data_IF_267780168650
#
_entry.id   IF_267780168650
#
_cell.length_a   1.000
_cell.length_b   1.000
_cell.length_c   1.000
_cell.angle_alpha   90.00
_cell.angle_beta   90.00
_cell.angle_gamma   90.00
#
_symmetry.space_group_name_H-M   'P 1'
#
loop_
_entity.id
_entity.type
_entity.pdbx_description
1 polymer ?
#
# COMPACT_ATOMS: atom_id res chain seq x y z
N UNK A 1 -5.03 -9.57 -27.40
CA UNK A 1 -6.06 -8.87 -27.30
C UNK A 1 -6.67 -8.56 -25.92
N UNK A 2 -6.91 -7.32 -25.65
CA UNK A 2 -7.90 -7.43 -24.46
C UNK A 2 -9.36 -7.92 -24.22
N UNK A 3 -9.45 -8.22 -22.87
CA UNK A 3 -10.76 -8.78 -22.68
C UNK A 3 -12.01 -7.39 -22.76
N UNK A 4 -12.55 -7.47 -23.63
CA UNK A 4 -13.51 -6.23 -23.82
C UNK A 4 -14.63 -6.04 -22.56
N UNK A 5 -15.11 -6.99 -22.27
CA UNK A 5 -15.69 -7.72 -21.01
C UNK A 5 -15.32 -6.68 -20.08
N UNK A 6 -14.04 -7.45 -19.70
CA UNK A 6 -13.58 -7.06 -18.36
C UNK A 6 -12.86 -5.38 -18.42
N UNK A 7 -12.67 -5.08 -19.57
CA UNK A 7 -12.26 -3.62 -19.67
C UNK A 7 -13.33 -3.00 -19.60
N UNK A 8 -14.40 -2.91 -20.26
CA UNK A 8 -15.62 -2.23 -19.99
C UNK A 8 -16.03 -2.28 -18.20
N UNK A 9 -15.87 -3.42 -17.52
CA UNK A 9 -16.17 -3.29 -16.33
C UNK A 9 -15.37 -2.69 -15.67
N UNK A 10 -14.03 -2.63 -15.90
CA UNK A 10 -13.26 -2.07 -14.68
C UNK A 10 -13.30 -0.29 -15.45
N UNK A 11 -13.24 0.23 -17.10
CA UNK A 11 -13.60 1.33 -16.90
C UNK A 11 -14.65 1.98 -15.96
N UNK A 12 -16.21 1.69 -16.26
CA UNK A 12 -17.41 1.81 -15.18
C UNK A 12 -16.98 1.81 -14.33
N UNK A 13 -16.29 1.16 -13.07
CA UNK A 13 -15.93 1.34 -11.96
C UNK A 13 -14.42 2.29 -11.70
N UNK A 14 -13.50 2.50 -12.72
CA UNK A 14 -13.33 3.73 -12.68
C UNK A 14 -13.65 5.04 -12.84
N UNK A 15 -14.57 4.90 -13.45
CA UNK A 15 -15.41 6.31 -14.08
C UNK A 15 -16.34 6.82 -12.49
N UNK A 16 -16.73 5.73 -12.02
CA UNK A 16 -17.48 6.28 -10.97
C UNK A 16 -16.55 6.54 -9.74
N UNK A 17 -15.58 5.93 -9.57
CA UNK A 17 -14.57 6.17 -8.46
C UNK A 17 -14.22 7.90 -8.86
N UNK A 18 -13.49 7.79 -9.96
CA UNK A 18 -12.71 9.07 -10.44
C UNK A 18 -14.30 10.39 -10.17
N UNK A 19 -15.26 10.23 -10.74
CA UNK A 19 -16.44 11.38 -10.14
C UNK A 19 -16.36 11.53 -9.21
N UNK A 20 -16.98 10.49 -8.17
CA UNK A 20 -17.10 10.65 -6.68
C UNK A 20 -16.18 11.17 -6.09
N UNK A 21 -14.70 10.63 -6.46
CA UNK A 21 -13.91 11.25 -5.71
C UNK A 21 -13.85 12.87 -6.16
N UNK A 22 -13.27 13.10 -7.16
CA UNK A 22 -13.67 14.66 -7.49
C UNK A 22 -14.59 15.47 -7.15
N UNK A 23 -15.62 15.03 -8.14
CA UNK A 23 -16.73 15.77 -8.26
C UNK A 23 -17.79 15.85 -7.35
N UNK A 24 -18.44 14.92 -6.75
CA UNK A 24 -19.42 14.24 -5.62
C UNK A 24 -18.85 15.11 -4.17
N UNK A 25 -17.51 14.21 -3.91
CA UNK A 25 -16.85 15.06 -2.85
C UNK A 25 -17.13 16.28 -2.49
N UNK A 26 -16.56 17.36 -3.39
CA UNK A 26 -16.63 18.59 -3.43
C UNK A 26 -17.92 19.07 -3.55
N UNK A 27 -19.12 18.71 -4.23
CA UNK A 27 -20.25 18.86 -3.91
C UNK A 27 -20.68 18.77 -2.75
N UNK A 28 -20.85 17.97 -1.85
CA UNK A 28 -21.09 17.66 -0.86
C UNK A 28 -20.11 18.30 0.67
N UNK A 29 -18.69 18.59 0.10
CA UNK A 29 -18.34 19.28 1.53
C UNK A 29 -17.57 20.54 0.91
N UNK A 30 -17.88 21.11 -0.23
CA UNK A 30 -16.64 22.68 -0.40
C UNK A 30 -18.18 23.77 -0.48
N UNK A 31 -18.01 24.51 0.15
CA UNK A 31 -18.53 26.16 0.05
C UNK A 31 -18.64 26.64 -1.08
N UNK A 32 -19.14 26.43 -2.43
CA UNK A 32 -18.58 27.17 -3.01
C UNK A 32 -18.56 28.75 -3.24
N UNK A 33 -19.99 29.26 -2.37
CA UNK A 33 -19.78 30.73 -1.76
C UNK A 33 -18.91 31.31 -0.88
N UNK A 34 -18.05 30.51 -0.14
CA UNK A 34 -16.90 30.98 1.03
C UNK A 34 -15.43 30.36 0.26
N UNK A 35 -15.36 29.65 -0.64
CA UNK A 35 -14.46 29.07 -1.12
C UNK A 35 -13.53 28.17 -0.45
N UNK A 36 -14.08 27.36 0.50
CA UNK A 36 -13.27 26.45 1.31
C UNK A 36 -14.01 25.21 1.44
N UNK A 37 -13.66 24.31 2.38
CA UNK A 37 -14.30 22.86 2.50
C UNK A 37 -15.08 23.64 3.56
N UNK A 38 -15.88 22.72 3.74
CA UNK A 38 -17.29 22.86 4.99
C UNK A 38 -16.47 21.94 6.23
N UNK A 39 -16.16 20.63 6.42
CA UNK A 39 -15.79 20.04 7.36
C UNK A 39 -14.60 19.26 6.34
N UNK A 40 -13.36 19.52 7.08
CA UNK A 40 -12.04 18.82 6.55
C UNK A 40 -11.45 17.52 6.77
N UNK A 41 -12.36 16.87 8.01
CA UNK A 41 -12.67 15.58 8.04
C UNK A 41 -13.12 14.65 7.97
N UNK A 42 -14.36 15.35 7.09
CA UNK A 42 -15.50 14.19 6.79
C UNK A 42 -15.10 14.30 5.57
N UNK A 43 -14.49 15.45 5.05
CA UNK A 43 -13.84 15.49 3.63
C UNK A 43 -13.47 14.16 3.06
N UNK A 44 -12.29 14.42 4.16
CA UNK A 44 -11.24 12.94 3.54
C UNK A 44 -11.78 11.81 4.23
N UNK A 45 -12.69 11.62 5.27
CA UNK A 45 -13.29 10.25 5.63
C UNK A 45 -13.79 9.81 4.03
N UNK A 46 -14.41 10.74 3.67
CA UNK A 46 -15.55 9.90 2.95
C UNK A 46 -14.61 9.68 1.91
N UNK A 47 -13.46 10.71 1.02
CA UNK A 47 -12.22 9.96 -0.14
C UNK A 47 -12.27 8.81 0.27
N UNK A 48 -11.80 8.01 1.69
CA UNK A 48 -11.27 7.34 2.07
C UNK A 48 -11.62 5.79 2.17
N UNK A 49 -13.26 6.11 2.29
CA UNK A 49 -14.18 5.14 1.63
C UNK A 49 -14.33 5.15 0.57
N UNK A 50 -14.40 5.73 -0.11
CA UNK A 50 -14.39 5.89 -1.78
C UNK A 50 -12.89 4.87 -2.53
N UNK A 51 -12.21 5.52 -1.78
CA UNK A 51 -11.01 4.07 -1.68
C UNK A 51 -10.89 3.15 -1.43
N UNK A 52 -11.59 2.40 -0.12
CA UNK A 52 -11.14 1.09 -0.05
C UNK A 52 -12.79 0.32 -1.01
N UNK A 53 -13.57 1.07 -1.37
CA UNK A 53 -14.83 0.47 -2.38
C UNK A 53 -14.08 0.15 -3.61
N UNK A 54 -12.85 0.97 -3.81
CA UNK A 54 -12.46 1.09 -5.10
C UNK A 54 -11.50 0.19 -5.29
N UNK A 55 -11.18 -0.29 -4.25
CA UNK A 55 -10.21 -1.48 -4.36
C UNK A 55 -10.84 -2.80 -3.95
N UNK A 56 -11.86 -3.09 -3.31
CA UNK A 56 -12.62 -3.98 -2.99
C UNK A 56 -12.63 -4.76 -4.57
N UNK A 57 -12.92 -3.99 -5.89
CA UNK A 57 -13.29 -4.34 -7.25
C UNK A 57 -12.58 -5.77 -7.23
N UNK A 58 -10.93 -4.85 -6.98
CA UNK A 58 -10.07 -5.54 -7.49
C UNK A 58 -8.92 -6.76 -6.34
N UNK A 59 -9.00 -6.39 -5.32
CA UNK A 59 -8.51 -7.02 -4.84
C UNK A 59 -9.02 -8.68 -4.30
N UNK A 60 -7.96 -9.82 -4.07
CA UNK A 60 -8.98 -10.92 -3.65
C UNK A 60 -10.05 -11.21 -2.54
N UNK A 61 -10.76 -11.99 -2.85
CA UNK A 61 -11.92 -12.37 -1.93
C UNK A 61 -11.38 -12.89 -0.65
N UNK A 62 -10.53 -13.09 -0.44
CA UNK A 62 -10.00 -13.74 0.97
C UNK A 62 -9.33 -12.67 2.02
N UNK A 63 -9.29 -11.08 1.19
CA UNK A 63 -8.98 -10.24 2.09
C UNK A 63 -9.96 -9.20 1.91
N UNK A 64 -9.85 -8.37 3.10
CA UNK A 64 -10.99 -7.01 3.81
C UNK A 64 -9.98 -6.00 3.50
N UNK A 65 -10.55 -4.76 3.37
CA UNK A 65 -10.06 -3.27 3.85
C UNK A 65 -10.40 -2.36 4.92
N UNK A 66 -9.71 -2.01 5.45
CA UNK A 66 -10.12 -1.18 6.45
C UNK A 66 -9.33 0.01 6.71
N UNK A 67 -9.48 0.89 7.80
CA UNK A 67 -8.58 1.93 8.40
C UNK A 67 -7.93 1.70 9.83
N UNK A 68 -6.94 1.82 9.90
CA UNK A 68 -6.16 1.67 11.23
C UNK A 68 -4.80 1.71 11.69
N UNK A 69 -4.40 0.41 12.84
CA UNK A 69 -2.48 0.76 13.29
C UNK A 69 -2.36 -0.71 12.61
N UNK A 70 -1.30 -0.74 12.42
CA UNK A 70 -0.58 -1.96 12.35
C UNK A 70 0.12 -2.09 13.89
N UNK A 71 0.22 -3.43 14.06
CA UNK A 71 0.81 -3.45 15.90
C UNK A 71 2.05 -4.86 15.31
N UNK A 72 2.74 -4.67 16.13
CA UNK A 72 3.89 -6.03 16.06
C UNK A 72 4.24 -6.52 17.83
N UNK A 73 4.40 -7.37 17.89
CA UNK A 73 4.85 -8.70 19.20
C UNK A 73 5.52 -7.59 19.78
N UNK A 74 6.36 -6.58 19.16
CA UNK A 74 7.48 -6.28 19.72
C UNK A 74 7.02 -4.65 20.51
N UNK A 75 5.95 -4.35 21.17
CA UNK A 75 5.19 -3.23 21.43
C UNK A 75 5.18 -1.78 20.33
N UNK A 76 5.76 -2.08 19.21
CA UNK A 76 6.15 -0.85 17.72
C UNK A 76 3.88 -0.79 17.72
N UNK A 77 3.72 0.50 17.42
CA UNK A 77 2.48 0.59 16.78
C UNK A 77 2.73 1.67 15.23
N UNK A 78 2.47 1.64 14.10
CA UNK A 78 2.66 2.62 13.10
C UNK A 78 1.53 3.77 13.48
N UNK A 79 1.89 4.64 12.44
CA UNK A 79 0.79 6.24 12.48
C UNK A 79 -0.42 5.36 11.81
N UNK A 80 -1.76 6.04 12.14
CA UNK A 80 -2.68 5.50 11.39
C UNK A 80 -2.39 5.40 9.67
N UNK A 81 -2.96 4.42 9.23
CA UNK A 81 -3.50 4.12 7.97
C UNK A 81 -4.30 4.40 7.33
N UNK A 82 -4.98 5.53 6.20
CA UNK A 82 -6.43 5.28 6.02
C UNK A 82 -6.89 4.32 5.20
N UNK A 83 -5.38 3.40 4.72
CA UNK A 83 -6.29 1.72 4.26
C UNK A 83 -4.97 0.91 4.75
N UNK A 84 -5.76 -0.24 5.73
CA UNK A 84 -5.18 -1.39 5.55
C UNK A 84 -5.79 -2.72 4.78
N UNK A 85 -5.04 -3.44 4.21
CA UNK A 85 -5.47 -4.54 3.36
C UNK A 85 -5.13 -5.52 4.09
N UNK A 86 -6.13 -6.58 4.77
CA UNK A 86 -5.51 -7.44 5.52
C UNK A 86 -6.27 -8.87 5.05
N UNK A 87 -5.67 -10.19 5.48
CA UNK A 87 -6.51 -11.33 5.44
C UNK A 87 -7.43 -11.67 6.21
N UNK A 88 -8.94 -11.70 5.93
CA UNK A 88 -9.75 -11.80 6.83
C UNK A 88 -10.11 -12.80 7.33
N UNK A 89 -9.24 -13.91 7.31
CA UNK A 89 -9.15 -15.67 7.71
C UNK A 89 -8.34 -15.41 9.11
N UNK A 90 -7.40 -14.64 8.84
CA UNK A 90 -6.19 -15.19 10.17
C UNK A 90 -5.94 -14.23 10.89
N UNK A 91 -6.84 -13.03 10.74
CA UNK A 91 -6.55 -11.18 11.50
C UNK A 91 -7.78 -11.48 12.35
N UNK A 92 -7.55 -11.32 14.06
CA UNK A 92 -8.40 -11.00 15.01
C UNK A 92 -9.10 -9.68 14.92
N UNK A 93 -9.87 -9.51 15.44
CA UNK A 93 -10.79 -8.41 15.15
C UNK A 93 -10.45 -7.48 16.61
N UNK A 94 -8.97 -6.79 16.81
CA UNK A 94 -8.72 -6.33 17.75
C UNK A 94 -9.18 -4.17 17.94
N UNK A 95 -10.17 -4.17 18.33
CA UNK A 95 -10.21 -2.89 18.75
C UNK A 95 -10.53 -2.27 20.07
N UNK A 96 -10.33 -0.77 19.84
CA UNK A 96 -10.59 -0.38 21.40
C UNK A 96 -12.10 0.30 21.42
N UNK A 97 -12.19 0.82 22.66
CA UNK A 97 -14.07 1.54 22.80
C UNK A 97 -13.84 2.54 22.07
N UNK A 98 -13.15 3.41 21.07
CA UNK A 98 -13.55 4.04 19.85
C UNK A 98 -13.51 3.81 18.99
N UNK A 99 -13.48 2.49 18.38
CA UNK A 99 -13.65 1.25 17.29
C UNK A 99 -12.29 1.63 16.04
N UNK A 100 -11.42 1.89 16.56
CA UNK A 100 -9.79 2.14 16.34
C UNK A 100 -9.19 0.54 16.47
N UNK A 101 -9.04 0.51 15.24
CA UNK A 101 -8.34 -0.78 14.63
C UNK A 101 -7.05 -1.48 14.84
N UNK A 102 -6.46 -2.99 15.48
CA UNK A 102 -5.31 -2.62 15.48
C UNK A 102 -4.95 -3.84 14.82
N UNK A 103 -3.82 -4.03 13.44
CA UNK A 103 -3.89 -4.81 12.93
C UNK A 103 -2.39 -5.93 12.76
N UNK A 104 -2.56 -7.36 13.36
CA UNK A 104 -1.16 -7.34 13.44
C UNK A 104 -0.10 -7.36 12.24
N UNK A 105 0.87 -7.03 12.24
CA UNK A 105 1.60 -6.56 10.91
C UNK A 105 1.52 -7.98 9.97
N UNK A 106 1.73 -9.11 10.44
CA UNK A 106 1.79 -10.65 9.92
C UNK A 106 0.60 -10.80 9.19
N UNK A 107 -0.62 -10.37 8.86
CA UNK A 107 -1.66 -10.56 8.47
C UNK A 107 -1.99 -9.27 7.52
N UNK A 108 -0.67 -8.90 7.82
CA UNK A 108 -1.43 -7.07 6.87
C UNK A 108 -0.73 -7.43 5.52
N UNK A 109 -1.50 -7.17 4.54
CA UNK A 109 -1.29 -7.15 2.95
C UNK A 109 -0.85 -6.26 2.08
N UNK A 110 -1.37 -4.91 2.75
CA UNK A 110 -0.86 -3.67 1.68
C UNK A 110 -1.40 -2.83 2.86
N UNK A 111 -0.52 -1.01 2.43
CA UNK A 111 -0.75 -0.70 3.63
C UNK A 111 -1.21 1.31 2.26
N UNK A 112 -1.70 1.57 2.88
CA UNK A 112 -2.49 2.89 1.88
C UNK A 112 -2.02 4.39 2.89
N UNK A 113 -2.22 5.23 1.66
CA UNK A 113 -2.50 6.96 2.22
C UNK A 113 -3.43 7.42 1.24
N UNK A 114 -4.23 8.17 1.68
CA UNK A 114 -5.31 9.21 0.70
C UNK A 114 -5.47 10.36 0.81
N UNK A 115 -4.99 11.23 -0.09
CA UNK A 115 -4.66 12.45 0.09
C UNK A 115 -5.90 13.30 -0.82
N UNK A 116 -6.11 14.94 -1.09
CA UNK A 116 -6.62 15.37 -1.92
C UNK A 116 -5.81 16.01 -2.57
N UNK A 117 -5.07 16.72 -2.32
CA UNK A 117 -3.78 17.88 -3.22
C UNK A 117 -2.89 17.78 -2.83
N UNK A 118 -1.77 17.43 -3.02
CA UNK A 118 -0.56 17.24 -2.68
C UNK A 118 0.63 18.39 -2.99
N UNK A 119 1.30 18.75 -2.19
CA UNK A 119 2.70 19.76 -1.90
C UNK A 119 3.64 18.94 -1.96
N UNK A 120 4.84 19.24 -2.73
CA UNK A 120 6.33 18.38 -3.00
C UNK A 120 6.49 18.13 -1.54
N UNK A 121 6.64 18.84 -0.31
CA UNK A 121 6.48 18.53 1.33
C UNK A 121 5.36 17.63 1.47
N UNK A 122 4.43 17.68 1.07
CA UNK A 122 3.49 16.62 2.17
C UNK A 122 3.21 15.45 0.91
N UNK A 123 3.82 15.21 -0.28
CA UNK A 123 4.45 13.91 -0.60
C UNK A 123 5.41 13.34 0.52
N UNK A 124 6.95 13.99 0.30
CA UNK A 124 7.43 13.31 0.94
C UNK A 124 7.35 12.88 2.37
N UNK A 125 6.62 13.72 2.93
CA UNK A 125 6.14 13.49 4.44
C UNK A 125 4.95 12.05 4.62
N UNK A 126 4.31 12.06 3.56
CA UNK A 126 3.48 10.82 2.91
C UNK A 126 4.54 9.64 2.92
N UNK A 127 5.21 9.68 1.64
CA UNK A 127 5.97 8.92 1.55
C UNK A 127 7.12 8.25 2.71
N UNK A 128 7.81 8.86 3.87
CA UNK A 128 8.23 9.02 4.58
C UNK A 128 7.48 8.00 5.85
N UNK A 129 6.53 7.97 5.87
CA UNK A 129 5.33 7.79 6.72
C UNK A 129 5.02 6.36 6.36
N UNK A 130 4.90 6.44 4.99
CA UNK A 130 4.47 4.74 4.74
C UNK A 130 5.44 3.83 4.84
N UNK A 131 7.19 4.67 4.61
CA UNK A 131 8.46 3.79 4.54
C UNK A 131 8.34 3.18 5.86
N UNK A 132 8.22 4.55 7.15
CA UNK A 132 8.05 3.77 8.50
C UNK A 132 7.27 2.65 8.87
N UNK A 133 6.08 3.12 8.32
CA UNK A 133 5.38 2.13 8.76
C UNK A 133 5.49 0.46 8.28
N UNK A 134 5.83 0.39 6.64
CA UNK A 134 6.52 -1.01 6.31
C UNK A 134 7.47 -1.40 7.04
N UNK A 135 8.93 -0.61 7.93
CA UNK A 135 9.49 -1.41 8.32
C UNK A 135 9.09 -2.09 9.05
N UNK A 136 7.94 -2.23 9.81
CA UNK A 136 7.48 -2.77 10.93
C UNK A 136 7.27 -4.49 10.34
N UNK A 137 6.67 -4.66 9.33
CA UNK A 137 7.26 -5.75 8.84
C UNK A 137 8.33 -6.54 9.32
N UNK A 138 9.33 -5.92 9.42
CA UNK A 138 11.04 -7.03 9.52
C UNK A 138 11.31 -7.04 11.40
N UNK A 139 9.99 -6.55 12.10
CA UNK A 139 10.07 -7.08 13.64
C UNK A 139 9.31 -7.98 14.02
N UNK A 140 9.06 -8.99 12.83
CA UNK A 140 7.97 -10.12 13.00
C UNK A 140 9.24 -11.51 13.56
N UNK A 141 8.79 -12.32 14.78
CA UNK A 141 9.88 -12.74 15.37
C UNK A 141 9.38 -14.13 15.20
N UNK A 142 10.25 -15.31 14.93
CA UNK A 142 9.70 -16.46 14.54
C UNK A 142 8.66 -16.72 13.54
N UNK A 143 8.49 -16.06 12.54
CA UNK A 143 7.77 -15.99 11.43
C UNK A 143 7.59 -17.69 11.03
N UNK A 144 5.62 -17.90 10.90
CA UNK A 144 4.95 -19.07 10.58
C UNK A 144 4.13 -18.91 9.48
N UNK A 145 4.82 -19.49 8.27
CA UNK A 145 4.14 -19.10 7.17
C UNK A 145 2.28 -19.89 7.14
N UNK A 146 1.58 -18.78 6.48
CA UNK A 146 0.27 -19.58 6.57
C UNK A 146 0.19 -19.50 4.73
N UNK A 147 0.76 -18.37 3.77
CA UNK A 147 0.32 -18.12 2.34
C UNK A 147 1.96 -17.70 2.08
N UNK A 148 2.68 -18.32 1.09
CA UNK A 148 3.66 -17.28 0.35
C UNK A 148 3.81 -18.06 -1.36
N UNK A 149 3.93 -17.60 -1.89
CA UNK A 149 4.16 -17.57 -3.77
C UNK A 149 5.48 -18.62 -3.83
N UNK A 150 6.18 -18.30 -2.97
CA UNK A 150 7.77 -19.20 -3.01
C UNK A 150 8.22 -20.04 -1.38
N UNK A 151 8.65 -21.21 -2.02
CA UNK A 151 9.16 -22.07 -1.18
C UNK A 151 10.60 -21.09 -0.57
N UNK A 152 10.53 -21.58 0.61
CA UNK A 152 11.86 -20.87 1.79
C UNK A 152 11.64 -20.18 3.03
N UNK A 153 11.71 -20.04 3.99
CA UNK A 153 11.63 -19.27 4.96
C UNK A 153 11.53 -17.55 4.55
N UNK A 154 10.68 -16.81 5.43
CA UNK A 154 10.52 -15.51 5.54
C UNK A 154 11.50 -14.61 5.48
N UNK A 155 12.04 -13.54 4.26
CA UNK A 155 13.21 -12.90 4.12
C UNK A 155 12.32 -11.78 3.77
N UNK A 156 12.42 -10.75 4.57
CA UNK A 156 12.16 -9.65 4.37
C UNK A 156 12.70 -8.43 3.30
N UNK A 157 13.83 -8.94 3.89
CA UNK A 157 15.55 -8.37 2.96
C UNK A 157 15.25 -8.57 1.66
N UNK A 158 15.54 -10.04 1.46
CA UNK A 158 15.55 -10.19 0.29
C UNK A 158 14.92 -10.76 -1.32
N UNK A 159 13.43 -11.09 -0.12
CA UNK A 159 12.16 -10.96 -1.27
C UNK A 159 11.23 -9.98 -0.93
N UNK A 160 10.90 -9.29 -2.45
CA UNK A 160 9.91 -8.63 -2.32
C UNK A 160 8.83 -8.57 -2.14
N UNK A 161 8.19 -9.86 -1.93
CA UNK A 161 6.86 -10.41 -1.59
C UNK A 161 6.76 -10.74 -0.09
N UNK A 162 7.93 -10.73 0.63
CA UNK A 162 7.71 -10.55 1.82
C UNK A 162 7.72 -9.21 2.80
N UNK A 163 8.13 -8.33 2.16
CA UNK A 163 7.72 -6.61 2.28
C UNK A 163 5.96 -6.84 2.78
N UNK A 164 5.62 -5.66 3.06
CA UNK A 164 4.64 -4.48 3.05
C UNK A 164 4.46 -4.18 2.00
N UNK A 165 3.71 -4.21 1.05
CA UNK A 165 3.32 -3.04 -0.10
C UNK A 165 2.76 -2.10 0.74
N UNK A 166 2.87 -0.61 0.04
CA UNK A 166 2.80 0.67 0.53
C UNK A 166 1.91 1.25 -1.26
N UNK A 167 0.81 1.55 -0.63
CA UNK A 167 0.51 3.03 -1.62
C UNK A 167 0.18 3.87 -1.66
N UNK A 168 -0.01 5.01 -2.07
CA UNK A 168 -0.78 6.25 -1.86
C UNK A 168 -1.90 7.01 -3.45
N UNK A 169 -2.93 7.12 -2.69
CA UNK A 169 -3.78 7.80 -4.07
C UNK A 169 -4.08 9.39 -3.64
N UNK A 170 -4.20 10.24 -4.05
CA UNK A 170 -4.55 11.69 -4.70
C UNK A 170 -4.91 11.97 -5.76
N UNK A 171 -5.86 12.86 -5.43
CA UNK A 171 -6.41 13.30 -6.85
C UNK A 171 -5.49 14.22 -7.82
N UNK A 172 -4.37 14.87 -7.57
CA UNK A 172 -3.85 16.08 -7.97
C UNK A 172 -2.30 16.07 -7.25
N UNK A 173 -1.12 15.81 -7.60
CA UNK A 173 -0.08 17.08 -7.76
C UNK A 173 0.03 18.44 -8.02
N UNK A 174 0.12 19.04 -6.81
CA UNK A 174 0.33 20.55 -6.90
C UNK A 174 1.64 21.02 -6.64
N UNK A 175 2.85 20.84 -7.80
CA UNK A 175 4.51 21.11 -7.99
C UNK A 175 4.19 20.94 -9.12
N UNK A 176 5.49 21.22 -10.23
CA UNK A 176 5.59 20.51 -11.29
C UNK A 176 6.68 19.12 -10.86
N UNK A 177 6.00 17.90 -11.26
CA UNK A 177 6.40 16.81 -11.81
C UNK A 177 7.07 16.29 -12.68
N UNK A 178 7.77 17.02 -13.59
CA UNK A 178 8.78 16.67 -14.96
C UNK A 178 9.46 16.03 -14.38
N UNK A 179 10.21 16.53 -13.47
CA UNK A 179 11.39 15.55 -12.67
C UNK A 179 10.83 14.48 -11.14
N UNK A 180 9.80 14.17 -11.16
CA UNK A 180 9.25 13.72 -9.91
C UNK A 180 10.17 12.41 -9.66
N UNK A 181 9.89 11.43 -10.90
CA UNK A 181 11.44 10.15 -11.18
C UNK A 181 12.61 9.81 -10.78
N UNK A 182 13.06 11.07 -11.32
CA UNK A 182 14.18 11.56 -10.74
C UNK A 182 14.72 11.60 -9.66
N UNK A 183 13.68 12.57 -8.22
CA UNK A 183 13.96 13.42 -7.44
C UNK A 183 13.08 12.72 -6.78
N UNK A 184 12.45 11.65 -6.55
CA UNK A 184 11.45 11.19 -5.63
C UNK A 184 12.35 10.30 -4.41
N UNK A 185 14.01 9.79 -4.91
CA UNK A 185 14.62 8.92 -4.31
C UNK A 185 15.25 10.06 -3.07
N UNK A 186 15.16 11.47 -3.56
CA UNK A 186 15.64 12.70 -2.16
C UNK A 186 14.71 12.87 -1.25
N UNK A 187 13.36 12.39 -2.00
CA UNK A 187 12.23 12.28 -0.38
C UNK A 187 12.55 11.48 0.63
N UNK A 188 13.37 10.84 0.76
CA UNK A 188 13.42 9.75 1.96
C UNK A 188 14.42 10.27 2.50
N UNK A 189 14.23 10.45 4.15
CA UNK A 189 15.28 10.04 5.16
C UNK A 189 16.18 9.38 4.73
N UNK A 190 17.84 9.78 5.09
CA UNK A 190 18.36 9.37 5.32
C UNK A 190 18.73 7.66 5.83
N UNK A 191 17.55 7.38 6.74
CA UNK A 191 17.90 6.06 7.82
C UNK A 191 16.24 4.58 6.63
N UNK A 192 15.61 5.51 5.76
CA UNK A 192 15.22 4.96 5.16
C UNK A 192 15.51 3.80 3.76
N UNK A 193 15.60 2.83 4.25
CA UNK A 193 16.01 1.99 3.12
C UNK A 193 15.02 1.75 1.93
N UNK A 194 15.83 1.32 1.17
CA UNK A 194 15.29 0.98 -0.36
C UNK A 194 14.03 0.72 -0.64
N UNK A 195 14.36 -0.66 -0.07
CA UNK A 195 13.03 -1.97 0.37
C UNK A 195 11.81 -1.27 0.75
N UNK A 196 11.83 -0.09 1.38
CA UNK A 196 10.78 0.51 2.39
C UNK A 196 10.60 1.57 1.41
N UNK A 197 10.75 2.09 0.45
CA UNK A 197 9.90 3.19 -0.36
C UNK A 197 8.95 2.30 -0.67
N UNK A 198 7.92 3.70 -1.47
CA UNK A 198 7.19 3.53 -2.31
C UNK A 198 6.59 1.92 -2.93
N UNK A 199 6.03 1.53 -3.16
CA UNK A 199 5.14 0.43 -4.63
C UNK A 199 4.67 1.22 -5.58
N UNK A 200 3.45 1.99 -4.58
CA UNK A 200 2.69 2.70 -6.17
C UNK A 200 2.35 3.96 -5.68
N UNK A 201 2.59 5.46 -6.18
CA UNK A 201 1.57 6.91 -5.83
C UNK A 201 1.01 6.97 -7.14
N UNK A 202 -0.66 6.93 -6.98
CA UNK A 202 -1.52 6.84 -8.16
C UNK A 202 -2.15 9.56 -7.96
N UNK A 203 -1.50 9.56 -8.92
CA UNK A 203 -2.62 10.90 -8.99
C UNK A 203 -3.42 10.53 -9.97
N UNK A 204 -4.61 10.77 -9.85
CA UNK A 204 -6.20 10.56 -10.44
C UNK A 204 -5.96 11.25 -11.80
N UNK A 205 -5.44 12.59 -11.74
CA UNK A 205 -5.28 13.49 -12.23
C UNK A 205 -3.81 13.52 -13.66
N UNK A 206 -2.68 13.26 -12.88
CA UNK A 206 -1.65 13.08 -13.34
C UNK A 206 -1.31 12.24 -13.80
N UNK A 207 -0.94 10.76 -13.22
CA UNK A 207 -0.54 9.65 -13.44
C UNK A 207 0.48 8.82 -12.73
N UNK A 208 1.02 7.61 -12.80
CA UNK A 208 1.44 6.98 -11.92
C UNK A 208 2.91 6.53 -11.43
N UNK A 209 3.14 7.16 -10.41
CA UNK A 209 4.88 6.86 -9.88
C UNK A 209 5.07 5.31 -9.59
N UNK A 210 5.84 4.47 -10.09
CA UNK A 210 6.08 3.19 -10.15
C UNK A 210 7.97 3.00 -10.71
N UNK A 211 7.91 1.87 -10.67
CA UNK A 211 9.47 1.53 -11.12
C UNK A 211 9.59 0.88 -12.63
N UNK A 212 11.03 0.69 -12.71
CA UNK A 212 10.84 0.37 -14.21
C UNK A 212 12.32 -0.23 -14.25
N UNK A 213 12.11 -2.35 -14.77
CA UNK A 213 13.02 -3.06 -14.36
C UNK A 213 14.30 -2.29 -16.02
N UNK A 214 15.48 -3.13 -15.85
CA UNK A 214 16.44 -2.95 -16.65
C UNK A 214 16.01 -3.01 -18.02
N UNK A 215 15.02 -3.91 -18.50
CA UNK A 215 13.98 -3.61 -19.24
C UNK A 215 13.55 -2.62 -20.51
N UNK A 216 13.49 -1.86 -19.09
CA UNK A 216 12.48 -0.09 -19.22
C UNK A 216 11.00 -0.81 -19.45
N UNK A 217 10.46 -2.06 -18.58
CA UNK A 217 9.22 -2.77 -18.18
C UNK A 217 8.73 -1.70 -16.93
N UNK A 218 7.72 -1.28 -16.77
CA UNK A 218 7.10 -1.00 -15.85
C UNK A 218 6.85 -1.66 -14.32
N UNK A 219 6.87 -2.01 -12.86
CA UNK A 219 6.70 -2.67 -12.08
C UNK A 219 6.85 -1.82 -10.38
N UNK A 220 6.77 -2.79 -9.82
CA UNK A 220 6.34 -2.32 -8.79
C UNK A 220 6.97 -2.34 -7.74
N UNK A 221 8.01 -2.76 -7.37
CA UNK A 221 9.12 -2.92 -5.95
C UNK A 221 10.11 -2.06 -6.72
N UNK A 222 11.00 -1.32 -5.09
CA UNK A 222 12.10 -0.42 -5.44
C UNK A 222 12.78 -1.24 -5.83
N UNK A 223 13.48 -2.92 -4.82
CA UNK A 223 14.26 -3.46 -5.13
C UNK A 223 14.03 -5.07 -5.67
N UNK A 224 14.31 -5.38 -6.42
CA UNK A 224 14.80 -6.90 -6.75
C UNK A 224 15.61 -7.63 -6.36
N UNK A 225 15.25 -8.69 -5.57
CA UNK A 225 16.06 -10.16 -4.95
C UNK A 225 17.24 -10.05 -6.08
N UNK A 226 18.35 -10.52 -5.78
CA UNK A 226 19.14 -11.15 -6.66
C UNK A 226 19.24 -12.21 -7.07
N UNK A 227 19.40 -13.15 -8.23
CA UNK A 227 18.84 -14.27 -8.88
C UNK A 227 20.39 -14.89 -8.63
N UNK A 228 20.07 -16.17 -8.21
CA UNK A 228 21.02 -17.72 -7.63
C UNK A 228 21.72 -17.57 -8.85
N UNK A 229 23.18 -17.54 -9.22
CA UNK A 229 23.63 -17.52 -10.32
C UNK A 229 24.35 -19.43 -10.13
N UNK A 230 24.74 -19.57 -11.66
CA UNK A 230 24.97 -21.30 -11.66
C UNK A 230 25.99 -21.38 -10.95
N UNK A 231 26.86 -20.41 -10.66
CA UNK A 231 28.04 -21.23 -9.66
C UNK A 231 27.32 -20.73 -7.91
N UNK A 232 26.22 -21.02 -7.50
CA UNK A 232 25.35 -20.71 -6.35
C UNK A 232 25.80 -19.79 -5.73
N UNK A 233 26.16 -18.38 -5.74
CA UNK A 233 26.29 -17.10 -5.58
C UNK A 233 24.91 -16.43 -5.84
N UNK A 234 24.58 -15.21 -4.91
CA UNK A 234 23.63 -14.73 -5.65
C UNK A 234 24.23 -13.47 -6.49
N UNK A 235 23.47 -12.84 -7.11
CA UNK A 235 23.67 -12.02 -7.97
C UNK A 235 23.48 -10.50 -6.97
N UNK A 236 23.95 -9.78 -7.51
CA UNK A 236 23.53 -8.08 -6.94
C UNK A 236 21.88 -7.98 -6.70
N UNK A 237 21.71 -7.08 -6.09
CA UNK A 237 19.85 -6.76 -5.85
C UNK A 237 20.05 -6.13 -6.92
N UNK A 238 19.05 -5.79 -7.53
CA UNK A 238 18.77 -5.11 -8.70
C UNK A 238 18.30 -3.93 -8.12
N UNK A 239 18.11 -2.45 -8.46
CA UNK A 239 17.32 -1.38 -7.83
C UNK A 239 16.95 -0.99 -8.95
N UNK A 240 15.20 -0.84 -9.63
CA UNK A 240 14.81 -0.31 -10.87
C UNK A 240 14.84 1.25 -10.74
N UNK A 241 14.81 2.05 -11.33
CA UNK A 241 14.74 3.32 -11.86
C UNK A 241 12.93 3.93 -12.08
N UNK A 242 12.91 4.68 -10.44
CA UNK A 242 11.46 5.37 -10.54
C UNK A 242 10.99 5.62 -11.75
N UNK A 243 9.56 5.83 -12.50
CA UNK A 243 9.00 5.74 -13.53
C UNK A 243 7.77 6.13 -12.79
N UNK A 244 7.74 7.64 -13.76
CA UNK A 244 6.11 8.61 -13.68
C UNK A 244 5.77 7.84 -14.87
N UNK A 245 4.24 7.23 -14.98
CA UNK A 245 3.81 6.82 -16.16
C UNK A 245 2.25 8.09 -16.29
N UNK A 246 2.30 9.06 -17.13
CA UNK A 246 1.28 9.78 -17.69
C UNK A 246 0.25 9.36 -18.91
N UNK A 247 -0.59 9.28 -18.36
CA UNK A 247 -1.75 8.98 -19.70
C UNK A 247 -1.87 9.90 -20.88
N UNK A 248 -1.40 9.57 -21.83
CA UNK A 248 -1.41 10.27 -22.70
C UNK A 248 -2.94 10.92 -23.17
N UNK A 249 -3.86 10.71 -23.15
CA UNK A 249 -5.30 10.60 -23.14
C UNK A 249 -5.90 10.16 -21.58
N UNK A 250 -6.10 11.01 -21.11
CA UNK A 250 -6.81 10.83 -20.24
C UNK A 250 -8.20 10.10 -20.02
N UNK A 251 -9.09 10.42 -20.95
CA UNK A 251 -10.24 9.04 -21.16
C UNK A 251 -9.85 7.53 -21.18
N UNK A 252 -8.81 7.49 -21.78
CA UNK A 252 -8.23 5.92 -21.03
C UNK A 252 -7.79 5.54 -19.61
N UNK A 253 -7.57 6.18 -19.05
CA UNK A 253 -7.59 5.82 -17.73
C UNK A 253 -5.91 4.71 -17.42
N UNK A 254 -5.29 4.98 -18.21
CA UNK A 254 -4.40 3.73 -18.91
C UNK A 254 -3.00 3.87 -17.26
N UNK A 255 -3.33 4.84 -16.36
CA UNK A 255 -2.61 4.69 -15.47
C UNK A 255 -3.25 3.91 -13.95
N UNK A 256 -4.46 4.30 -13.96
CA UNK A 256 -5.43 3.54 -13.07
C UNK A 256 -5.58 2.64 -13.40
N UNK A 257 -5.57 1.94 -14.61
CA UNK A 257 -6.24 0.19 -15.03
C UNK A 257 -4.69 -0.21 -14.51
N UNK A 258 -3.43 0.39 -14.85
CA UNK A 258 -2.24 -0.17 -14.36
C UNK A 258 -1.64 -0.02 -12.71
N UNK A 259 -2.32 0.52 -12.42
CA UNK A 259 -2.45 0.78 -10.86
C UNK A 259 -2.90 -0.40 -10.10
N UNK A 260 -4.45 -0.83 -10.68
CA UNK A 260 -5.36 -2.04 -10.75
C UNK A 260 -4.58 -2.98 -10.81
N UNK A 261 -3.93 -3.07 -11.73
CA UNK A 261 -2.90 -4.60 -11.79
C UNK A 261 -2.21 -4.61 -11.16
N UNK A 262 -1.37 -3.89 -10.31
CA UNK A 262 -0.31 -3.98 -9.96
C UNK A 262 -0.57 -4.14 -8.46
N UNK A 263 -1.77 -3.57 -7.91
CA UNK A 263 -2.51 -3.75 -6.63
C UNK A 263 -2.53 -5.09 -6.42
N UNK A 264 -3.44 -5.63 -7.55
CA UNK A 264 -3.93 -6.73 -7.74
C UNK A 264 -2.80 -8.00 -7.50
N UNK A 265 -1.43 -7.93 -8.07
CA UNK A 265 -0.56 -8.35 -7.63
C UNK A 265 0.22 -8.90 -6.83
N UNK A 266 0.08 -7.46 -6.50
CA UNK A 266 1.03 -6.93 -4.82
C UNK A 266 0.10 -7.69 -3.94
N UNK A 267 -1.17 -7.48 -3.77
CA UNK A 267 -1.94 -8.31 -3.27
C UNK A 267 -2.44 -9.74 -2.75
N UNK A 268 -2.05 -10.33 -4.24
CA UNK A 268 -2.49 -11.72 -4.11
C UNK A 268 -1.03 -12.16 -4.03
N UNK A 269 0.19 -11.72 -3.95
CA UNK A 269 1.11 -12.61 -3.58
C UNK A 269 2.26 -12.15 -2.46
N UNK A 270 1.76 -10.95 -2.05
CA UNK A 270 1.90 -10.72 -0.53
C UNK A 270 2.17 -12.17 0.30
N UNK A 271 3.38 -11.90 1.01
CA UNK A 271 3.48 -13.39 2.25
C UNK A 271 2.53 -13.08 3.47
N UNK A 272 1.70 -14.30 3.81
CA UNK A 272 1.13 -13.92 4.81
C UNK A 272 1.33 -14.88 5.91
N UNK A 273 1.78 -14.49 6.94
CA UNK A 273 1.84 -14.69 8.25
C UNK A 273 1.14 -15.38 9.82
N UNK A 274 1.24 -16.27 9.93
CA UNK A 274 0.47 -16.42 11.33
C UNK A 274 0.52 -15.06 12.70
N UNK A 275 -0.18 -14.80 13.00
CA UNK A 275 0.32 -13.66 14.36
C UNK A 275 -0.48 -15.07 15.64
N UNK A 276 1.32 -15.14 16.18
CA UNK A 276 1.31 -15.91 17.37
C UNK A 276 1.11 -15.06 18.63
N UNK A 277 -0.12 -15.54 18.56
CA UNK A 277 -0.86 -14.82 19.95
C UNK A 277 -0.22 -14.59 21.53
N UNK A 278 0.25 -15.41 21.36
CA UNK A 278 1.15 -15.66 22.72
C UNK A 278 2.37 -14.93 22.90
N UNK A 279 2.70 -14.08 21.64
CA UNK A 279 4.08 -13.12 21.14
C UNK A 279 3.33 -11.81 21.55
N UNK A 280 1.71 -11.29 22.14
CA UNK A 280 1.57 -10.20 22.35
C UNK A 280 0.65 -10.37 23.21
N UNK A 281 0.74 -11.00 24.33
CA UNK A 281 0.31 -10.96 25.55
C UNK A 281 1.12 -11.67 26.37
N UNK A 282 1.39 -10.88 27.83
CA UNK A 282 1.98 -11.81 28.81
C UNK A 282 0.98 -12.90 29.48
N UNK A 283 1.33 -13.67 29.34
CA UNK A 283 0.99 -15.34 29.53
C UNK A 283 2.02 -15.38 31.02
N UNK A 284 1.12 -14.49 32.20
CA UNK A 284 1.43 -14.94 33.61
C UNK A 284 2.37 -16.58 33.93
N UNK A 285 3.23 -16.54 34.89
CA UNK A 285 3.57 -17.71 35.57
C UNK A 285 2.34 -18.90 35.40
N UNK A 286 2.18 -20.23 34.51
CA UNK A 286 1.52 -21.39 34.83
C UNK A 286 2.06 -22.35 35.98
N UNK A 287 1.39 -22.52 36.68
CA UNK A 287 1.54 -24.61 37.44
C UNK A 287 1.32 -25.18 36.52
N UNK A 288 1.94 -26.33 35.99
CA UNK A 288 1.35 -27.41 35.37
C UNK A 288 1.58 -28.11 36.17
N UNK A 289 0.21 -28.48 37.06
CA UNK A 289 -0.25 -30.12 37.36
C UNK A 289 0.18 -31.13 36.61
N UNK A 290 0.81 -31.82 37.10
CA UNK A 290 1.54 -33.48 36.22
C UNK A 290 0.45 -34.70 36.93
N UNK A 291 -0.17 -35.03 36.49
CA UNK A 291 -1.01 -35.90 36.68
C UNK A 291 -0.56 -37.03 37.34
#
# INVERSE_FOLDING_TARGET
MASTIFNALLEEKIEGFVSAYEKTSRQVFYDELKGRIRHSGEFGSYREILVREFLNFFTPSRLNIHNGFLMTSTDSVSTQCDTVIFDAKSTPLIENGDKQRFFPVETACAIGEVKSILSKSQLKEALNKLARNKALREQIQSPTIIRRERNGQFDPENYAYDQLPSFLICQKLDFDFSSLAKEVDSFYEPDIEVRHRHNLVLSLEDGLLAYADSNNKTMMFPEIAGRILPDGNLSQKEQPKNRFVIPTDKTTYCHIKLFCSYMFLLTSSVTILYPEFTNYMSIGSTTLLDE
#
